data_IF_976637743422
#
_entry.id   IF_976637743422
#
_cell.length_a   1.000
_cell.length_b   1.000
_cell.length_c   1.000
_cell.angle_alpha   90.00
_cell.angle_beta   90.00
_cell.angle_gamma   90.00
#
_symmetry.space_group_name_H-M   'P 1'
#
loop_
_entity.id
_entity.type
_entity.pdbx_description
1 polymer ?
#
# COMPACT_ATOMS: atom_id res chain seq x y z
N UNK A 1 -13.66 21.57 16.70
CA UNK A 1 -15.36 22.05 16.04
C UNK A 1 -16.30 21.23 17.99
N UNK A 2 -17.47 21.16 17.88
CA UNK A 2 -18.12 20.64 18.29
C UNK A 2 -19.07 19.48 18.17
N UNK A 3 -18.37 19.10 16.59
CA UNK A 3 -19.16 17.51 16.16
C UNK A 3 -18.49 16.27 16.40
N UNK A 4 -19.28 15.22 16.35
CA UNK A 4 -18.22 14.22 16.78
C UNK A 4 -17.77 13.92 15.85
N UNK A 5 -16.31 12.79 15.99
CA UNK A 5 -15.38 12.94 15.17
C UNK A 5 -15.96 11.86 14.29
N UNK A 6 -16.74 10.94 15.05
CA UNK A 6 -17.17 9.47 14.46
C UNK A 6 -18.61 9.95 13.98
N UNK A 7 -19.45 9.89 12.43
CA UNK A 7 -20.81 9.73 11.96
C UNK A 7 -21.47 8.79 11.56
N UNK A 8 -21.80 7.67 12.45
CA UNK A 8 -21.59 6.71 11.64
C UNK A 8 -23.21 6.44 11.05
N UNK A 9 -23.38 6.74 9.54
CA UNK A 9 -25.13 6.76 9.32
C UNK A 9 -25.00 5.36 8.64
N UNK A 10 -24.47 4.26 8.65
CA UNK A 10 -24.18 3.30 7.97
C UNK A 10 -24.67 2.25 9.03
N UNK A 11 -24.77 2.29 10.17
CA UNK A 11 -24.35 1.38 11.33
C UNK A 11 -23.19 0.39 11.26
N UNK A 12 -21.91 0.67 10.77
CA UNK A 12 -21.17 -0.45 10.88
C UNK A 12 -20.52 -0.97 11.94
N UNK A 13 -20.73 0.38 12.73
CA UNK A 13 -19.99 -0.10 14.05
C UNK A 13 -21.07 -0.39 15.61
N UNK A 14 -20.71 -1.20 16.29
CA UNK A 14 -21.17 -1.38 17.24
C UNK A 14 -21.24 -0.10 18.35
N UNK A 15 -21.49 -0.09 19.64
CA UNK A 15 -21.37 1.22 20.69
C UNK A 15 -20.21 1.36 21.21
N UNK A 16 -19.45 0.21 21.19
CA UNK A 16 -18.12 0.18 22.20
C UNK A 16 -17.14 0.50 21.07
N UNK A 17 -17.55 0.00 19.64
CA UNK A 17 -16.68 -0.17 18.71
C UNK A 17 -16.43 1.77 18.58
N UNK A 18 -17.66 2.32 18.23
CA UNK A 18 -17.60 3.83 17.97
C UNK A 18 -16.90 4.42 19.43
N UNK A 19 -17.38 4.22 20.46
CA UNK A 19 -16.45 4.69 21.79
C UNK A 19 -14.92 4.71 21.63
N UNK A 20 -14.90 3.61 21.02
CA UNK A 20 -13.19 3.33 20.99
C UNK A 20 -12.73 4.18 19.66
N UNK A 21 -12.80 3.92 18.69
CA UNK A 21 -12.77 4.85 17.06
C UNK A 21 -13.09 6.36 17.74
N UNK A 22 -14.04 7.00 18.10
CA UNK A 22 -13.57 8.39 18.90
C UNK A 22 -12.78 8.70 19.87
N UNK A 23 -12.79 7.97 20.56
CA UNK A 23 -11.64 8.50 21.64
C UNK A 23 -9.95 8.36 21.31
N UNK A 24 -9.58 7.10 19.74
CA UNK A 24 -8.59 7.20 18.96
C UNK A 24 -8.64 8.85 18.04
N UNK A 25 -9.76 8.81 17.74
CA UNK A 25 -9.41 9.92 16.31
C UNK A 25 -9.56 11.43 17.89
N UNK A 26 -10.28 11.30 18.69
CA UNK A 26 -9.89 12.47 19.44
C UNK A 26 -8.43 12.31 20.12
N UNK A 27 -8.16 11.97 20.59
CA UNK A 27 -6.32 11.98 20.62
C UNK A 27 -5.73 12.33 19.60
N UNK A 28 -5.65 12.12 18.47
CA UNK A 28 -5.10 12.38 17.29
C UNK A 28 -5.20 14.20 17.03
N UNK A 29 -6.38 14.23 17.05
CA UNK A 29 -7.10 15.20 16.59
C UNK A 29 -6.59 16.48 17.88
N UNK A 30 -6.99 16.05 19.28
CA UNK A 30 -5.79 17.11 19.89
C UNK A 30 -4.27 16.93 19.93
N UNK A 31 -3.69 16.19 19.44
CA UNK A 31 -2.53 15.93 19.41
C UNK A 31 -1.76 17.12 18.66
N UNK A 32 -2.38 16.90 17.63
CA UNK A 32 -2.26 17.70 15.95
C UNK A 32 -2.69 18.84 15.59
N UNK A 33 -3.84 19.24 16.64
CA UNK A 33 -4.68 20.45 16.32
C UNK A 33 -5.36 20.53 14.96
N UNK A 34 -5.57 19.37 14.50
CA UNK A 34 -6.31 18.98 13.53
C UNK A 34 -7.14 17.89 13.24
N UNK A 35 -8.53 17.82 13.32
CA UNK A 35 -9.57 16.86 13.12
C UNK A 35 -9.83 15.78 12.06
N UNK A 36 -9.67 14.51 13.28
CA UNK A 36 -10.05 13.51 11.87
C UNK A 36 -10.97 12.89 12.29
N UNK A 37 -11.60 12.81 11.10
CA UNK A 37 -13.30 12.15 11.24
C UNK A 37 -13.30 11.26 10.31
N UNK A 38 -14.33 10.36 10.79
CA UNK A 38 -15.17 9.22 10.04
C UNK A 38 -16.19 9.12 9.69
N UNK A 39 -16.69 9.18 8.77
CA UNK A 39 -17.96 9.38 8.10
C UNK A 39 -18.45 8.10 7.48
N UNK A 40 -19.36 7.58 7.97
CA UNK A 40 -19.75 6.77 7.01
C UNK A 40 -21.56 6.81 6.62
N UNK A 41 -22.47 6.35 5.47
CA UNK A 41 -23.56 6.85 4.99
C UNK A 41 -23.97 5.39 4.18
N UNK A 42 -24.97 5.29 3.87
CA UNK A 42 -26.00 4.37 3.12
C UNK A 42 -25.54 4.75 1.38
N UNK A 43 -25.37 6.15 1.22
CA UNK A 43 -25.73 6.10 0.10
C UNK A 43 -24.93 7.88 -0.08
N UNK A 44 -24.73 8.33 -1.43
CA UNK A 44 -24.42 9.65 -1.65
C UNK A 44 -25.93 10.42 -1.93
N UNK A 45 -27.02 10.09 -2.03
CA UNK A 45 -28.18 10.65 -2.77
C UNK A 45 -28.19 11.11 -4.14
N UNK A 46 -27.30 9.98 -5.01
CA UNK A 46 -27.14 10.48 -6.61
C UNK A 46 -25.71 11.75 -6.60
N UNK A 47 -25.11 12.07 -5.74
CA UNK A 47 -24.17 13.06 -5.56
C UNK A 47 -22.94 12.04 -6.02
N UNK A 48 -21.93 12.95 -6.50
CA UNK A 48 -20.62 12.39 -6.37
C UNK A 48 -20.41 12.46 -5.07
N UNK A 49 -19.09 11.10 -4.42
CA UNK A 49 -18.20 10.50 -3.40
C UNK A 49 -17.55 12.39 -2.66
N UNK A 50 -16.73 12.83 -3.97
CA UNK A 50 -16.20 13.50 -3.23
C UNK A 50 -16.94 14.92 -2.77
N UNK A 51 -17.68 15.25 -3.54
CA UNK A 51 -18.43 16.57 -3.78
C UNK A 51 -19.44 16.68 -2.35
N UNK A 52 -20.23 15.31 -2.47
CA UNK A 52 -20.60 14.86 -0.79
C UNK A 52 -19.94 15.18 0.21
N UNK A 53 -18.72 14.85 0.01
CA UNK A 53 -18.23 14.52 0.98
C UNK A 53 -17.88 15.84 1.53
N UNK A 54 -17.33 16.88 0.63
CA UNK A 54 -16.53 18.34 0.97
C UNK A 54 -17.96 19.20 1.54
N UNK A 55 -19.01 19.27 1.02
CA UNK A 55 -20.14 19.94 1.19
C UNK A 55 -20.58 18.87 2.45
N UNK A 56 -20.68 17.87 3.03
CA UNK A 56 -20.82 17.73 4.22
C UNK A 56 -20.01 18.04 5.10
N UNK A 57 -18.47 17.90 4.82
CA UNK A 57 -17.48 18.42 5.73
C UNK A 57 -17.89 19.96 6.23
N UNK A 58 -18.13 20.86 5.09
CA UNK A 58 -18.25 22.35 5.13
C UNK A 58 -19.35 22.78 6.22
N UNK A 59 -20.70 21.82 5.72
CA UNK A 59 -22.21 22.03 6.02
C UNK A 59 -22.41 22.27 7.46
N UNK A 60 -21.33 20.69 8.14
CA UNK A 60 -21.80 20.90 9.36
C UNK A 60 -20.24 21.22 10.02
N UNK A 61 -19.41 22.21 9.33
CA UNK A 61 -18.51 22.84 9.73
C UNK A 61 -17.39 22.33 10.58
N UNK A 62 -17.21 20.95 10.31
CA UNK A 62 -15.70 20.07 10.94
C UNK A 62 -14.91 21.29 10.70
N UNK A 63 -13.83 20.20 11.15
CA UNK A 63 -12.32 21.09 11.16
C UNK A 63 -12.24 21.69 12.37
N UNK A 64 -10.34 22.12 12.90
CA UNK A 64 -9.92 22.28 14.03
C UNK A 64 -9.92 23.96 13.30
N UNK A 65 -10.03 24.92 14.75
CA UNK A 65 -10.10 26.35 14.45
C UNK A 65 -10.62 26.84 13.78
N UNK A 66 -10.19 28.06 13.17
CA UNK A 66 -10.51 28.78 12.29
C UNK A 66 -10.35 28.37 10.76
N UNK A 67 -9.25 28.06 10.57
CA UNK A 67 -8.42 27.39 9.05
C UNK A 67 -9.38 26.36 8.94
N UNK A 68 -10.62 25.72 9.94
CA UNK A 68 -11.23 23.88 9.66
C UNK A 68 -9.86 23.08 9.12
N UNK A 69 -9.06 23.18 10.00
CA UNK A 69 -8.03 22.18 10.04
C UNK A 69 -8.08 20.89 10.23
N UNK A 70 -8.34 19.89 9.02
CA UNK A 70 -8.90 18.27 8.96
C UNK A 70 -8.67 17.04 8.06
N UNK A 71 -9.05 16.29 8.39
CA UNK A 71 -9.11 15.59 7.21
C UNK A 71 -10.35 14.45 7.76
N UNK A 72 -11.31 14.13 6.65
CA UNK A 72 -12.60 13.51 7.02
C UNK A 72 -12.13 12.06 5.81
N UNK A 73 -12.39 10.77 6.19
CA UNK A 73 -12.76 9.50 5.43
C UNK A 73 -14.42 9.36 5.32
N UNK A 74 -14.56 9.53 3.82
CA UNK A 74 -15.84 9.37 4.04
C UNK A 74 -16.40 7.49 3.62
N UNK A 75 -17.17 6.49 3.95
CA UNK A 75 -17.39 5.51 3.15
C UNK A 75 -18.80 5.48 3.07
N UNK A 76 -19.28 5.11 1.41
CA UNK A 76 -20.54 5.20 1.12
C UNK A 76 -20.99 3.62 0.79
N UNK A 77 -21.51 3.02 1.47
CA UNK A 77 -21.98 1.39 1.12
C UNK A 77 -22.69 1.00 -0.11
N UNK A 78 -23.65 1.81 -0.51
CA UNK A 78 -24.40 1.30 -2.09
C UNK A 78 -23.25 1.03 -3.21
N UNK A 79 -22.43 2.65 -3.32
CA UNK A 79 -21.59 2.81 -4.27
C UNK A 79 -20.53 1.89 -4.12
N UNK A 80 -20.01 1.66 -3.13
CA UNK A 80 -18.85 0.89 -2.32
C UNK A 80 -17.91 1.63 -2.54
N UNK A 81 -17.88 2.95 -2.45
CA UNK A 81 -17.02 4.39 -2.76
C UNK A 81 -16.73 4.72 -1.14
N UNK A 82 -15.48 5.37 -1.72
CA UNK A 82 -14.91 6.32 -0.72
C UNK A 82 -14.80 7.60 -0.97
N UNK A 83 -14.56 8.68 -0.16
CA UNK A 83 -13.36 9.79 -0.83
C UNK A 83 -13.11 10.25 0.78
N UNK A 84 -11.97 11.00 0.29
CA UNK A 84 -10.80 11.75 1.81
C UNK A 84 -10.88 13.05 1.28
N UNK A 85 -11.60 13.68 2.57
CA UNK A 85 -11.48 15.43 2.02
C UNK A 85 -10.56 16.10 3.16
N UNK A 86 -9.71 16.86 2.57
CA UNK A 86 -8.50 17.56 3.56
C UNK A 86 -9.17 19.12 3.45
N UNK A 87 -8.94 19.57 4.74
CA UNK A 87 -8.83 21.37 4.42
C UNK A 87 -7.63 22.25 5.35
N UNK A 88 -7.30 23.19 5.39
CA UNK A 88 -6.40 23.80 5.86
C UNK A 88 -5.08 23.29 5.97
N UNK A 89 -4.84 22.36 7.33
CA UNK A 89 -3.44 22.03 7.38
C UNK A 89 -3.20 20.37 6.82
N UNK A 90 -4.67 20.53 6.90
CA UNK A 90 -4.64 18.82 6.40
C UNK A 90 -4.04 18.75 5.05
N UNK A 91 -4.18 19.65 4.27
CA UNK A 91 -3.94 19.76 2.65
C UNK A 91 -2.65 19.37 2.96
N UNK A 92 -1.45 19.94 3.49
CA UNK A 92 -0.60 19.97 3.75
C UNK A 92 0.13 18.49 4.34
N UNK A 93 -0.11 18.49 5.36
CA UNK A 93 0.19 17.53 6.28
C UNK A 93 0.01 15.96 5.49
N UNK A 94 -1.34 15.94 4.57
CA UNK A 94 -2.08 14.68 4.03
C UNK A 94 -1.75 14.57 2.67
N UNK A 95 -0.67 14.57 2.01
CA UNK A 95 -0.23 14.79 0.47
C UNK A 95 -1.13 13.34 -0.46
N UNK A 96 -0.76 13.21 -1.64
CA UNK A 96 -2.04 12.69 -2.43
C UNK A 96 -1.18 11.49 -2.24
N UNK A 97 0.19 11.43 -1.90
CA UNK A 97 1.38 9.79 -1.86
C UNK A 97 1.15 9.60 -0.70
N UNK A 98 0.57 10.19 0.32
CA UNK A 98 0.32 9.75 2.02
C UNK A 98 -1.01 9.51 2.02
N UNK A 99 -1.83 9.79 1.15
CA UNK A 99 -3.47 9.46 1.26
C UNK A 99 -3.13 7.70 0.74
N UNK A 100 -3.15 7.61 -0.64
CA UNK A 100 -2.35 6.48 -1.09
C UNK A 100 -1.58 5.67 -0.50
N UNK A 101 -0.88 5.91 0.28
CA UNK A 101 -0.02 5.15 1.16
C UNK A 101 -1.03 4.53 2.54
N UNK A 102 -1.91 5.65 2.62
CA UNK A 102 -2.90 5.19 3.89
C UNK A 102 -4.11 4.58 3.79
N UNK A 103 -4.73 4.42 2.47
CA UNK A 103 -5.93 3.79 1.92
C UNK A 103 -5.20 2.64 1.41
N UNK A 104 -3.99 2.07 1.02
CA UNK A 104 -3.82 0.91 0.34
C UNK A 104 -3.78 -0.03 1.72
N UNK A 105 -3.60 0.55 2.61
CA UNK A 105 -3.65 -0.38 4.58
C UNK A 105 -5.18 -0.77 4.68
N UNK A 106 -5.76 0.58 4.63
CA UNK A 106 -7.27 0.75 5.15
C UNK A 106 -8.37 0.00 4.44
N UNK A 107 -7.56 -0.21 2.97
CA UNK A 107 -8.87 -0.74 2.51
C UNK A 107 -8.52 -2.53 2.12
N UNK A 108 -7.43 -2.69 2.62
CA UNK A 108 -7.11 -4.00 2.96
C UNK A 108 -8.21 -4.87 3.96
N UNK A 109 -8.76 -3.95 5.10
CA UNK A 109 -9.20 -4.48 6.01
C UNK A 109 -10.91 -4.23 5.39
N UNK A 110 -11.12 -3.07 4.73
CA UNK A 110 -12.82 -3.09 4.13
C UNK A 110 -13.08 -4.30 3.13
N UNK A 111 -11.74 -4.40 2.15
CA UNK A 111 -12.22 -5.83 1.48
C UNK A 111 -12.66 -7.18 2.21
N UNK A 112 -12.57 -6.95 3.75
CA UNK A 112 -12.72 -8.74 3.76
C UNK A 112 -13.69 -7.87 5.07
N UNK A 113 -14.44 -6.82 4.87
CA UNK A 113 -15.81 -6.54 5.50
C UNK A 113 -15.23 -5.68 7.08
N UNK A 114 -14.11 -5.75 7.23
CA UNK A 114 -13.90 -5.35 8.62
C UNK A 114 -13.33 -4.48 8.85
N UNK A 115 -14.60 -3.03 9.25
CA UNK A 115 -15.22 -1.69 9.21
C UNK A 115 -13.59 -1.22 10.24
N UNK A 116 -14.70 -1.58 11.46
CA UNK A 116 -13.38 -1.43 12.55
C UNK A 116 -12.37 -1.14 13.03
N UNK A 117 -11.49 -2.37 12.53
CA UNK A 117 -10.29 -2.33 12.34
C UNK A 117 -9.45 -1.37 11.16
N UNK A 118 -10.44 -1.23 10.13
CA UNK A 118 -9.96 -0.43 9.12
C UNK A 118 -9.98 1.30 9.92
N UNK A 119 -10.97 1.46 10.27
CA UNK A 119 -10.85 2.81 10.86
C UNK A 119 -9.88 3.11 12.06
N UNK A 120 -9.60 1.86 12.72
CA UNK A 120 -8.81 1.69 13.89
C UNK A 120 -7.57 1.89 12.70
N UNK A 121 -6.69 1.91 12.01
CA UNK A 121 -5.88 1.57 10.98
C UNK A 121 -5.80 3.16 10.43
N UNK A 122 -6.81 3.53 9.91
CA UNK A 122 -7.12 4.96 9.30
C UNK A 122 -6.38 5.71 10.27
N UNK A 123 -7.18 6.00 11.65
CA UNK A 123 -7.02 7.02 13.18
C UNK A 123 -5.33 6.56 13.27
N UNK A 124 -4.79 5.64 13.49
CA UNK A 124 -2.99 5.41 13.56
C UNK A 124 -1.99 5.77 12.42
N UNK A 125 -2.51 5.62 11.08
CA UNK A 125 -1.81 6.40 10.17
C UNK A 125 -2.13 7.73 9.88
N UNK A 126 -3.06 7.70 10.23
CA UNK A 126 -3.16 10.25 10.36
C UNK A 126 -2.19 10.36 11.36
N UNK A 127 -2.31 9.59 12.54
CA UNK A 127 -1.23 9.92 13.47
C UNK A 127 0.10 10.70 13.18
N UNK A 128 0.83 8.78 12.17
CA UNK A 128 1.80 9.15 11.60
C UNK A 128 2.06 9.94 10.76
N UNK A 129 1.18 10.21 9.86
CA UNK A 129 0.88 11.45 8.26
C UNK A 129 1.37 12.74 9.27
N UNK A 130 0.26 12.87 10.08
CA UNK A 130 0.47 13.96 10.67
C UNK A 130 1.93 14.39 11.92
N UNK A 131 2.22 13.66 12.49
CA UNK A 131 3.51 13.46 13.07
C UNK A 131 4.89 13.86 12.06
N UNK A 132 4.64 13.10 11.02
CA UNK A 132 5.83 13.40 10.30
C UNK A 132 5.60 15.02 9.54
N UNK A 133 4.64 15.07 9.20
CA UNK A 133 3.87 16.97 8.84
C UNK A 133 4.40 17.70 9.30
N UNK A 134 4.00 17.54 10.78
CA UNK A 134 4.67 18.46 12.27
C UNK A 134 6.19 18.66 12.59
N UNK A 135 7.12 17.44 12.33
CA UNK A 135 8.60 17.54 11.59
C UNK A 135 8.83 18.56 10.63
N UNK A 136 8.16 18.95 9.86
CA UNK A 136 8.44 19.46 8.76
C UNK A 136 8.95 18.29 7.52
N UNK A 137 8.78 17.42 7.57
CA UNK A 137 8.71 16.19 6.44
C UNK A 137 7.69 15.22 6.24
N UNK A 138 6.39 15.79 5.90
CA UNK A 138 5.06 15.01 5.21
C UNK A 138 5.72 13.93 4.46
N UNK A 139 5.18 13.14 4.56
CA UNK A 139 4.77 11.61 3.33
C UNK A 139 4.66 12.31 2.46
N UNK A 140 5.30 11.87 1.33
CA UNK A 140 5.42 11.79 0.03
C UNK A 140 5.95 11.10 -0.76
N UNK A 141 5.65 10.99 -2.04
CA UNK A 141 6.42 10.12 -3.19
C UNK A 141 7.91 9.33 -2.91
N UNK A 142 8.79 10.68 -1.90
CA UNK A 142 10.01 10.81 -1.89
C UNK A 142 10.25 9.88 -0.69
N UNK A 143 9.60 9.80 0.48
CA UNK A 143 10.14 9.19 2.01
C UNK A 143 8.60 8.41 2.27
N UNK A 144 7.84 8.06 1.50
CA UNK A 144 7.24 6.73 1.90
C UNK A 144 7.28 5.54 2.76
N UNK A 145 7.06 5.03 3.85
CA UNK A 145 7.74 4.39 4.65
C UNK A 145 7.35 2.94 4.12
N UNK A 146 8.57 2.20 3.77
CA UNK A 146 8.42 0.76 3.16
C UNK A 146 7.49 -0.32 4.32
N UNK A 147 7.14 -0.64 3.87
CA UNK A 147 6.61 -1.83 5.01
C UNK A 147 7.70 -2.36 5.28
N UNK A 148 8.12 -2.30 6.56
CA UNK A 148 8.97 -3.63 6.96
C UNK A 148 8.69 -4.98 6.56
N UNK A 149 9.71 -5.71 5.59
CA UNK A 149 9.73 -6.73 5.73
C UNK A 149 9.91 -7.29 6.66
N UNK A 150 8.75 -7.60 7.61
CA UNK A 150 8.79 -8.35 8.81
C UNK A 150 8.99 -9.94 8.21
N UNK A 151 10.66 -10.00 8.47
CA UNK A 151 11.04 -11.44 7.97
C UNK A 151 10.51 -12.36 8.95
N UNK A 152 9.68 -12.40 10.16
CA UNK A 152 9.29 -13.07 11.13
C UNK A 152 7.79 -13.44 10.64
N UNK A 153 7.03 -13.03 9.75
CA UNK A 153 6.10 -13.67 9.15
C UNK A 153 5.82 -14.15 7.82
N UNK A 154 7.23 -14.86 7.82
CA UNK A 154 7.18 -15.78 6.45
C UNK A 154 6.87 -17.03 7.47
N UNK A 155 5.48 -17.72 7.02
CA UNK A 155 5.33 -18.83 8.04
C UNK A 155 5.74 -20.24 8.20
N UNK A 156 6.06 -20.18 9.32
CA UNK A 156 6.42 -22.00 9.35
C UNK A 156 6.22 -23.13 8.42
N UNK A 157 5.46 -23.05 8.14
CA UNK A 157 4.89 -23.74 6.72
C UNK A 157 5.60 -23.67 5.78
N UNK A 158 6.01 -22.43 4.88
CA UNK A 158 6.81 -22.26 4.06
C UNK A 158 8.24 -22.56 3.84
N UNK A 159 8.61 -22.40 5.47
CA UNK A 159 10.18 -22.91 6.09
C UNK A 159 9.94 -24.55 5.87
N UNK A 160 9.23 -24.78 6.37
CA UNK A 160 8.96 -26.61 6.38
C UNK A 160 8.77 -27.10 5.36
N UNK A 161 7.69 -26.25 4.59
CA UNK A 161 7.77 -27.01 3.08
C UNK A 161 8.91 -27.16 2.30
N UNK A 162 9.54 -25.72 2.11
CA UNK A 162 11.01 -25.80 1.65
C UNK A 162 12.09 -26.43 2.35
N UNK A 163 12.24 -26.97 3.50
CA UNK A 163 13.28 -28.03 4.22
C UNK A 163 12.63 -29.32 3.66
N UNK A 164 11.79 -29.53 4.09
CA UNK A 164 10.96 -31.16 3.33
C UNK A 164 10.96 -31.47 2.21
N UNK A 165 10.71 -30.32 0.82
CA UNK A 165 11.17 -30.74 -0.48
C UNK A 165 12.22 -30.88 -1.00
N UNK A 166 13.16 -29.78 -0.11
CA UNK A 166 14.51 -30.13 -0.45
C UNK A 166 15.49 -31.84 0.22
N UNK A 167 15.05 -32.13 1.07
CA UNK A 167 14.94 -33.32 1.72
C UNK A 167 14.52 -34.61 1.11
N UNK A 168 13.23 -34.68 0.37
CA UNK A 168 12.74 -35.36 -0.60
C UNK A 168 13.48 -34.83 -2.14
N UNK A 169 13.86 -34.25 -2.37
CA UNK A 169 14.67 -33.88 -3.66
C UNK A 169 16.20 -34.68 -4.05
N UNK A 170 16.84 -34.19 -2.54
CA UNK A 170 17.89 -35.11 -2.19
C UNK A 170 17.58 -36.41 -2.16
N UNK A 171 16.88 -37.06 -1.57
CA UNK A 171 16.70 -38.32 -1.63
C UNK A 171 16.52 -39.05 -3.11
N UNK A 172 15.55 -38.01 -3.94
CA UNK A 172 15.37 -38.86 -5.11
C UNK A 172 17.23 -38.93 -5.93
N UNK A 173 17.46 -37.98 -5.75
CA UNK A 173 18.83 -37.63 -6.82
C UNK A 173 19.98 -38.72 -6.06
N UNK A 174 19.64 -39.01 -4.75
CA UNK A 174 20.54 -40.06 -4.07
C UNK A 174 21.02 -41.15 -4.96
N UNK A 175 19.00 -41.54 -4.99
CA UNK A 175 18.99 -42.60 -5.91
C UNK A 175 19.30 -43.00 -6.93
N UNK A 176 18.76 -41.90 -7.97
CA UNK A 176 19.46 -42.05 -9.46
C UNK A 176 21.49 -41.50 -9.49
N UNK A 177 21.60 -41.39 -8.52
CA UNK A 177 23.24 -41.46 -8.17
C UNK A 177 24.03 -42.87 -8.00
N UNK A 178 22.95 -43.46 -7.25
CA UNK A 178 23.31 -45.43 -6.71
C UNK A 178 23.05 -45.79 -7.96
N UNK A 179 21.69 -45.70 -8.79
CA UNK A 179 21.87 -46.57 -10.12
C UNK A 179 22.54 -46.17 -11.16
N UNK A 180 23.32 -44.82 -11.33
CA UNK A 180 24.42 -44.57 -12.53
C UNK A 180 25.52 -44.67 -11.86
N UNK A 181 25.86 -45.19 -10.83
CA UNK A 181 27.00 -45.87 -10.71
C UNK A 181 27.41 -47.31 -11.42
N UNK A 182 26.18 -48.15 -11.96
CA UNK A 182 26.93 -49.07 -13.10
C UNK A 182 27.20 -48.82 -13.80
N UNK A 183 27.38 -47.56 -14.77
CA UNK A 183 27.75 -47.18 -16.05
C UNK A 183 29.46 -47.28 -15.67
N UNK A 184 30.57 -47.88 -16.17
CA UNK A 184 31.69 -47.85 -15.97
C UNK A 184 31.80 -46.41 -17.12
N UNK A 185 32.34 -45.39 -16.82
CA UNK A 185 33.13 -44.43 -17.40
C UNK A 185 34.22 -44.71 -18.79
N UNK A 186 33.79 -45.19 -19.35
CA UNK A 186 35.16 -45.25 -20.29
C UNK A 186 35.63 -43.82 -20.70
N UNK A 187 36.69 -43.72 -19.86
CA UNK A 187 38.07 -42.71 -20.08
C UNK A 187 38.43 -42.63 -21.40
N UNK A 188 37.43 -41.65 -21.72
CA UNK A 188 38.45 -40.92 -23.38
C UNK A 188 37.81 -41.56 -24.25
N UNK A 189 36.73 -40.38 -25.40
CA UNK A 189 36.73 -40.58 -26.76
C UNK A 189 38.15 -40.92 -27.77
N UNK A 190 39.23 -40.95 -27.36
CA UNK A 190 40.16 -41.51 -27.75
C UNK A 190 40.24 -42.61 -28.98
N UNK A 191 39.46 -43.45 -28.56
CA UNK A 191 39.21 -44.56 -29.42
C UNK A 191 38.18 -44.22 -30.89
N UNK A 192 37.56 -42.77 -30.65
CA UNK A 192 36.91 -42.45 -31.82
C UNK A 192 37.54 -41.66 -32.51
N UNK A 193 38.29 -41.15 -32.64
CA UNK A 193 39.39 -40.41 -33.04
C UNK A 193 40.41 -40.91 -33.72
N UNK A 194 40.17 -40.54 -35.12
CA UNK A 194 40.87 -40.70 -36.30
C UNK A 194 41.78 -39.97 -36.57
N UNK A 195 43.24 -40.37 -36.38
CA UNK A 195 44.03 -39.14 -36.78
C UNK A 195 43.93 -38.53 -37.88
N UNK A 196 43.83 -37.53 -38.05
CA UNK A 196 43.84 -36.57 -38.68
C UNK A 196 42.29 -36.17 -39.44
N UNK A 197 41.60 -36.68 -38.73
CA UNK A 197 40.13 -36.57 -39.63
C UNK A 197 39.47 -35.15 -39.09
N UNK A 198 39.84 -34.33 -38.42
CA UNK A 198 39.40 -32.75 -38.23
C UNK A 198 39.83 -32.11 -38.91
N UNK A 199 39.76 -31.22 -40.09
CA UNK A 199 40.36 -30.34 -41.05
C UNK A 199 39.59 -29.38 -40.70
N UNK A 200 40.08 -28.12 -39.66
CA UNK A 200 39.09 -26.93 -39.22
C UNK A 200 39.42 -25.58 -40.73
N UNK A 201 38.77 -25.81 -41.54
CA UNK A 201 38.97 -25.30 -42.73
C UNK A 201 38.29 -23.17 -42.58
N UNK A 202 38.29 -23.08 -41.64
CA UNK A 202 37.44 -21.60 -41.26
C UNK A 202 36.98 -21.65 -40.03
N UNK A 203 37.34 -20.68 -39.33
CA UNK A 203 37.19 -20.38 -37.41
C UNK A 203 36.97 -18.89 -38.20
N UNK A 204 35.77 -18.53 -37.83
CA UNK A 204 35.03 -16.88 -38.09
C UNK A 204 34.61 -17.06 -36.58
N UNK A 205 34.77 -15.79 -35.48
CA UNK A 205 34.67 -15.11 -34.77
C UNK A 205 33.71 -13.93 -34.91
N UNK A 206 31.91 -14.44 -34.99
CA UNK A 206 30.93 -13.63 -35.14
C UNK A 206 30.34 -12.97 -33.87
N UNK A 207 31.10 -11.60 -33.72
CA UNK A 207 30.49 -10.86 -32.27
C UNK A 207 28.97 -10.44 -32.46
N UNK A 208 27.91 -10.90 -31.83
CA UNK A 208 26.49 -10.34 -31.72
C UNK A 208 26.17 -9.50 -30.77
N UNK A 209 26.24 -8.47 -31.42
CA UNK A 209 25.65 -6.82 -30.36
C UNK A 209 24.71 -7.33 -29.70
N UNK A 210 24.57 -6.76 -28.64
CA UNK A 210 23.43 -7.24 -27.72
C UNK A 210 22.40 -5.60 -27.72
N UNK A 211 21.58 -5.18 -28.22
CA UNK A 211 20.77 -3.91 -28.49
C UNK A 211 20.54 -4.32 -26.61
N UNK A 212 20.64 -3.07 -25.80
CA UNK A 212 19.83 -3.02 -25.02
C UNK A 212 19.16 -1.34 -24.94
N UNK A 213 17.61 -1.65 -25.27
CA UNK A 213 17.01 -0.13 -24.94
C UNK A 213 16.61 -0.20 -23.63
N UNK A 214 17.37 1.00 -23.20
CA UNK A 214 16.76 1.68 -22.18
C UNK A 214 15.73 2.75 -22.16
N UNK A 215 14.91 1.88 -21.37
CA UNK A 215 13.55 3.47 -21.51
C UNK A 215 13.50 4.03 -20.31
N UNK A 216 13.85 5.35 -20.80
CA UNK A 216 13.78 5.94 -19.61
C UNK A 216 12.51 5.93 -18.64
N UNK A 217 12.55 5.82 -17.53
CA UNK A 217 10.95 6.09 -16.40
C UNK A 217 11.05 7.52 -16.92
N UNK A 218 9.39 7.67 -17.00
CA UNK A 218 8.85 8.60 -16.69
C UNK A 218 9.22 9.67 -14.99
N UNK A 219 10.09 10.66 -15.46
CA UNK A 219 10.32 11.44 -14.03
C UNK A 219 8.59 11.90 -13.21
N UNK A 220 8.52 11.20 -12.35
CA UNK A 220 7.05 11.84 -11.73
C UNK A 220 7.94 12.62 -10.88
N UNK A 221 7.61 13.88 -11.52
CA UNK A 221 7.71 15.40 -11.11
C UNK A 221 6.23 15.43 -10.33
N UNK A 222 6.20 16.19 -8.91
CA UNK A 222 5.36 16.68 -8.02
C UNK A 222 4.62 15.71 -6.91
N UNK A 223 5.92 16.19 -6.04
CA UNK A 223 5.01 15.46 -4.57
C UNK A 223 4.27 16.93 -4.38
N UNK A 224 3.12 16.39 -3.86
CA UNK A 224 1.93 17.85 -3.67
C UNK A 224 0.42 17.02 -3.52
N UNK A 225 -0.25 17.69 -2.76
CA UNK A 225 -1.79 17.50 -2.53
C UNK A 225 -2.36 17.93 -3.49
N UNK A 226 -2.97 17.52 -4.58
CA UNK A 226 -3.96 18.06 -5.59
C UNK A 226 -5.17 18.58 -4.74
N UNK A 227 -5.97 19.96 -5.14
CA UNK A 227 -6.79 20.33 -4.50
C UNK A 227 -7.93 20.77 -5.46
N UNK A 228 -9.29 20.74 -4.60
CA UNK A 228 -10.40 21.26 -5.08
C UNK A 228 -11.29 22.14 -4.52
N UNK A 229 -12.25 22.68 -4.75
CA UNK A 229 -13.61 23.69 -4.74
C UNK A 229 -14.38 23.64 -3.55
N UNK A 230 -15.03 22.97 -2.97
CA UNK A 230 -16.71 22.64 -2.78
C UNK A 230 -17.23 23.86 -2.99
N UNK A 231 -18.89 23.36 -3.19
CA UNK A 231 -19.80 24.17 -3.16
C UNK A 231 -19.71 25.54 -2.23
N UNK A 232 -19.32 25.32 -1.12
CA UNK A 232 -19.36 26.48 -0.16
C UNK A 232 -18.12 27.29 -0.31
N UNK A 233 -17.45 26.90 -1.54
CA UNK A 233 -15.76 27.78 -1.80
C UNK A 233 -15.08 27.69 -0.66
N UNK A 234 -14.88 26.45 -0.48
CA UNK A 234 -13.86 25.90 0.69
C UNK A 234 -12.57 24.73 -0.02
N UNK A 235 -11.53 24.99 -0.14
CA UNK A 235 -10.27 24.51 -0.76
C UNK A 235 -10.23 22.99 0.24
N UNK A 236 -10.42 22.03 -0.50
CA UNK A 236 -10.38 20.49 -0.37
C UNK A 236 -8.86 19.88 -1.05
N UNK A 237 -8.02 19.01 -0.58
CA UNK A 237 -7.30 17.94 -1.15
C UNK A 237 -7.31 17.00 -1.27
#
# INVERSE_FOLDING_TARGET
SGNPLVVDAAELLTEEEWQTLYAALYNVSEAHQCEVIVFTAPDTEGYGVVEYTDDFYDYYGFGYGENKDGLMLALYMEERDWAISTCGYGIEAFTDAGQDYMMEQVLAYFAEDDYYNGFMCFAQLCDELLTAADNGDPIDVHNIPQPEKSINKLPIDLIGGIVVGLLIAFGIVSMDKAALKTVRHEAAAKNYLVDNSLNITHEQEIFRYRHVDVIPKPDDDDGGSSTHTSSSGTTHG
#
